data_IF_269019094490
#
_entry.id   IF_269019094490
#
_cell.length_a   1.000
_cell.length_b   1.000
_cell.length_c   1.000
_cell.angle_alpha   90.00
_cell.angle_beta   90.00
_cell.angle_gamma   90.00
#
_symmetry.space_group_name_H-M   'P 1'
#
loop_
_entity.id
_entity.type
_entity.pdbx_description
1 polymer ?
#
# COMPACT_ATOMS: atom_id res chain seq x y z
N UNK A 1 7.88 -2.81 -16.84
CA UNK A 1 8.10 -2.55 -15.48
C UNK A 1 7.70 -3.80 -15.11
N UNK A 2 8.38 -4.53 -14.12
CA UNK A 2 8.11 -6.12 -13.81
C UNK A 2 8.95 -5.95 -11.79
N UNK A 3 8.06 -6.38 -11.39
CA UNK A 3 8.59 -6.17 -9.56
C UNK A 3 9.41 -6.88 -9.44
N UNK A 4 9.15 -8.60 -9.34
CA UNK A 4 9.90 -8.92 -8.40
C UNK A 4 11.45 -9.50 -9.22
N UNK A 5 11.88 -8.82 -10.18
CA UNK A 5 13.44 -9.04 -10.64
C UNK A 5 13.64 -7.63 -10.66
N UNK A 6 13.54 -6.78 -9.91
CA UNK A 6 13.59 -5.27 -10.74
C UNK A 6 14.24 -4.95 -8.83
N UNK A 7 15.33 -4.21 -8.78
CA UNK A 7 15.89 -3.62 -7.73
C UNK A 7 16.48 -2.39 -7.43
N UNK A 8 16.50 -1.76 -6.32
CA UNK A 8 15.86 -2.09 -5.06
C UNK A 8 14.55 -2.18 -4.69
N UNK A 9 13.94 -1.41 -5.95
CA UNK A 9 12.20 -1.72 -5.90
C UNK A 9 11.68 -1.23 -7.16
N UNK A 10 10.83 -1.89 -8.15
CA UNK A 10 10.08 -1.06 -9.44
C UNK A 10 9.45 -0.28 -8.83
N UNK A 11 9.09 0.39 -7.81
CA UNK A 11 8.19 1.70 -7.36
C UNK A 11 8.91 2.84 -7.73
N UNK A 12 10.39 2.73 -7.86
CA UNK A 12 11.34 3.82 -8.52
C UNK A 12 11.01 4.15 -10.20
N UNK A 13 10.39 2.80 -10.96
CA UNK A 13 10.34 3.03 -11.90
C UNK A 13 8.99 3.38 -13.05
N UNK A 14 7.93 3.45 -11.65
CA UNK A 14 6.30 4.37 -12.05
C UNK A 14 7.04 5.60 -12.09
N UNK A 15 7.23 6.28 -11.99
CA UNK A 15 7.62 8.15 -11.94
C UNK A 15 8.56 8.35 -13.28
N UNK A 16 9.46 7.10 -13.81
CA UNK A 16 10.06 6.85 -14.67
C UNK A 16 9.44 6.83 -16.43
N UNK A 17 8.89 5.51 -16.26
CA UNK A 17 7.82 5.39 -17.07
C UNK A 17 6.62 6.39 -17.42
N UNK A 18 6.44 6.68 -16.17
CA UNK A 18 5.12 7.71 -16.18
C UNK A 18 5.66 9.23 -17.39
N UNK A 19 7.25 9.51 -17.01
CA UNK A 19 7.58 10.66 -17.92
C UNK A 19 7.89 10.29 -18.85
N UNK A 20 8.42 9.31 -19.53
CA UNK A 20 8.92 8.74 -20.85
C UNK A 20 7.43 8.57 -21.62
N UNK A 21 6.45 8.64 -21.02
CA UNK A 21 4.79 7.79 -21.71
C UNK A 21 4.50 9.30 -21.87
N UNK A 22 4.48 10.33 -21.34
CA UNK A 22 3.58 11.44 -20.94
C UNK A 22 4.47 12.46 -22.23
N UNK A 23 5.94 12.38 -22.65
CA UNK A 23 7.05 13.00 -23.85
C UNK A 23 6.29 12.23 -25.01
N UNK A 24 5.93 10.69 -25.45
CA UNK A 24 5.44 9.94 -26.18
C UNK A 24 4.17 10.14 -26.74
N UNK A 25 3.07 10.77 -25.78
CA UNK A 25 1.91 10.91 -26.17
C UNK A 25 1.57 12.35 -26.14
N UNK A 26 2.42 13.19 -26.03
CA UNK A 26 2.31 14.66 -26.45
C UNK A 26 3.02 15.02 -27.66
N UNK A 27 4.38 14.41 -27.75
CA UNK A 27 5.40 14.09 -28.77
C UNK A 27 5.29 14.17 -30.38
N UNK A 28 3.96 13.07 -30.30
CA UNK A 28 3.35 12.30 -31.49
C UNK A 28 2.59 11.92 -31.79
N UNK A 29 1.85 12.46 -32.97
CA UNK A 29 0.72 12.26 -33.40
C UNK A 29 -0.18 11.34 -33.01
N UNK A 30 -0.60 11.17 -32.01
CA UNK A 30 -1.69 10.06 -31.56
C UNK A 30 -2.92 10.97 -31.21
N UNK A 31 -4.25 10.83 -31.68
CA UNK A 31 -5.39 10.83 -31.09
C UNK A 31 -5.79 10.11 -30.34
N UNK A 32 -5.26 9.26 -29.45
CA UNK A 32 -5.85 8.22 -28.46
C UNK A 32 -4.67 6.94 -28.08
N UNK A 33 -5.01 6.47 -27.51
CA UNK A 33 -4.02 5.07 -26.48
C UNK A 33 -4.82 4.14 -25.76
N UNK A 34 -4.59 2.70 -26.27
CA UNK A 34 -4.75 1.56 -25.62
C UNK A 34 -3.13 1.79 -24.92
N UNK A 35 -3.32 1.58 -23.21
CA UNK A 35 -2.82 0.93 -22.38
C UNK A 35 -2.69 -0.11 -22.04
N UNK A 36 -1.70 -0.98 -21.99
CA UNK A 36 -1.39 -2.59 -21.60
C UNK A 36 -0.72 -2.45 -20.21
N UNK A 37 -1.83 -3.04 -19.31
CA UNK A 37 -1.84 -3.01 -18.38
C UNK A 37 -1.45 -4.51 -17.22
N UNK A 38 -0.67 -4.49 -16.80
CA UNK A 38 -0.58 -5.75 -16.02
C UNK A 38 0.28 -5.93 -14.88
N UNK A 39 1.62 -5.76 -14.33
CA UNK A 39 2.72 -5.73 -13.27
C UNK A 39 2.35 -4.55 -12.74
N UNK A 40 1.94 -4.60 -11.29
CA UNK A 40 1.76 -3.71 -10.54
C UNK A 40 2.27 -2.24 -10.85
N UNK A 41 3.51 -1.90 -10.81
CA UNK A 41 3.85 -0.60 -11.22
C UNK A 41 3.21 0.09 -12.79
N UNK A 42 3.04 -0.70 -13.55
CA UNK A 42 2.53 -0.44 -15.06
C UNK A 42 1.32 0.80 -14.91
N UNK A 43 0.19 -0.43 -14.29
CA UNK A 43 -1.58 0.18 -14.30
C UNK A 43 -1.14 1.57 -13.89
N UNK A 44 -0.74 2.27 -12.57
CA UNK A 44 -0.58 3.93 -12.30
C UNK A 44 0.59 4.77 -13.11
N UNK A 45 1.77 3.93 -14.07
CA UNK A 45 2.63 4.92 -14.48
C UNK A 45 1.99 5.40 -16.01
N UNK A 46 0.86 4.33 -16.20
CA UNK A 46 0.28 4.32 -17.23
C UNK A 46 -1.27 5.30 -17.45
N UNK A 47 -1.95 5.45 -17.12
CA UNK A 47 -3.04 6.08 -16.10
C UNK A 47 -2.85 7.79 -15.68
N UNK A 48 -1.43 7.65 -15.10
CA UNK A 48 -0.56 8.84 -14.46
C UNK A 48 -0.52 10.04 -16.12
N UNK A 49 0.19 8.89 -16.79
CA UNK A 49 0.58 9.83 -18.05
C UNK A 49 -0.95 10.35 -19.05
N UNK A 50 -1.23 9.27 -19.49
CA UNK A 50 -2.52 9.27 -19.73
C UNK A 50 -3.57 10.46 -19.37
N UNK A 51 -3.59 10.65 -18.03
CA UNK A 51 -4.22 11.57 -17.66
C UNK A 51 -3.78 12.92 -17.51
N UNK A 52 -2.30 13.21 -17.48
CA UNK A 52 -1.20 14.21 -17.37
C UNK A 52 -1.59 15.00 -18.76
N UNK A 53 -1.39 14.08 -19.99
CA UNK A 53 -1.65 14.27 -21.10
C UNK A 53 -3.25 14.66 -21.96
N UNK A 54 -4.40 13.82 -21.59
CA UNK A 54 -6.05 13.82 -21.53
C UNK A 54 -6.10 13.71 -22.75
N UNK A 55 -5.80 12.69 -23.81
CA UNK A 55 -6.31 12.29 -24.85
C UNK A 55 -6.95 10.85 -24.45
N UNK A 56 -7.92 10.62 -25.40
CA UNK A 56 -8.36 9.19 -25.19
C UNK A 56 -8.15 8.29 -24.88
N UNK A 57 -8.16 7.59 -23.90
CA UNK A 57 -7.53 6.47 -23.39
C UNK A 57 -8.48 5.08 -22.48
N UNK A 58 -7.61 4.18 -22.83
CA UNK A 58 -8.26 2.80 -22.34
C UNK A 58 -7.64 1.97 -21.86
N UNK A 59 -7.57 1.55 -20.84
CA UNK A 59 -6.78 0.81 -20.40
C UNK A 59 -7.53 -1.04 -20.23
N UNK A 60 -5.96 -1.87 -21.14
CA UNK A 60 -6.39 -2.87 -21.03
C UNK A 60 -5.61 -4.41 -20.15
N UNK A 61 -6.47 -4.77 -19.56
CA UNK A 61 -5.61 -5.59 -18.82
C UNK A 61 -5.21 -7.11 -18.81
N UNK A 62 -3.97 -7.17 -19.08
CA UNK A 62 -3.65 -9.00 -18.98
C UNK A 62 -4.03 -9.81 -18.32
N UNK A 63 -4.87 -9.76 -17.30
CA UNK A 63 -5.23 -10.44 -16.53
C UNK A 63 -4.04 -10.89 -15.83
N UNK A 64 -4.90 -12.09 -14.40
CA UNK A 64 -3.92 -12.89 -13.53
C UNK A 64 -3.47 -13.76 -14.65
N UNK A 65 -2.68 -14.68 -13.74
CA UNK A 65 -2.05 -15.94 -14.05
C UNK A 65 -2.84 -16.73 -13.85
N UNK A 66 -3.00 -18.54 -14.43
CA UNK A 66 -3.78 -18.98 -14.11
C UNK A 66 -3.88 -19.77 -12.66
N UNK A 67 -4.50 -20.56 -11.94
CA UNK A 67 -4.22 -21.42 -10.42
C UNK A 67 -3.08 -22.01 -10.45
N UNK A 68 -2.16 -21.73 -9.71
CA UNK A 68 -1.28 -22.36 -9.08
C UNK A 68 -1.46 -23.59 -7.89
N UNK A 69 -0.70 -24.95 -8.82
CA UNK A 69 -1.52 -25.98 -8.16
C UNK A 69 0.11 -26.62 -7.42
N UNK A 70 -0.22 -26.86 -6.05
CA UNK A 70 0.89 -27.57 -5.39
C UNK A 70 0.78 -28.89 -4.25
N UNK A 71 0.93 -29.68 -4.71
CA UNK A 71 0.25 -31.19 -3.91
C UNK A 71 -1.15 -31.08 -2.98
N UNK A 72 -1.41 -31.15 -4.28
CA UNK A 72 -3.34 -31.02 -4.38
C UNK A 72 -3.68 -29.66 -3.75
N UNK A 73 -3.34 -28.44 -3.43
CA UNK A 73 -3.66 -27.36 -2.66
C UNK A 73 -3.45 -26.16 -3.74
N UNK A 74 -4.22 -25.21 -3.89
CA UNK A 74 -3.91 -23.87 -4.49
C UNK A 74 -2.85 -23.14 -4.06
N UNK A 75 -2.37 -22.47 -5.14
CA UNK A 75 -0.87 -21.61 -4.72
C UNK A 75 -1.07 -20.46 -5.62
N UNK A 76 -1.08 -19.23 -4.52
CA UNK A 76 -1.45 -18.02 -5.73
C UNK A 76 0.11 -17.46 -5.60
N UNK A 77 0.30 -17.17 -7.35
CA UNK A 77 1.48 -15.95 -7.24
C UNK A 77 1.89 -14.35 -6.41
N UNK A 78 3.46 -14.58 -5.97
CA UNK A 78 3.52 -14.19 -4.71
C UNK A 78 3.31 -14.53 -3.64
N UNK A 79 1.96 -14.89 -3.32
CA UNK A 79 1.49 -15.53 -1.81
C UNK A 79 2.46 -16.70 -1.59
N UNK A 80 2.64 -17.45 -2.63
CA UNK A 80 3.47 -18.72 -2.35
C UNK A 80 4.87 -18.33 -1.94
N UNK A 81 4.85 -17.49 -2.19
CA UNK A 81 7.24 -16.98 -1.56
C UNK A 81 6.50 -16.63 0.12
N UNK A 82 5.69 -15.77 -0.03
CA UNK A 82 5.28 -15.40 1.55
C UNK A 82 4.75 -16.84 2.31
N UNK A 83 4.20 -17.47 1.41
CA UNK A 83 3.55 -18.58 2.26
C UNK A 83 4.63 -19.85 2.23
N UNK A 84 5.00 -19.96 1.76
CA UNK A 84 6.39 -20.48 1.94
C UNK A 84 7.62 -20.10 2.73
N UNK A 85 7.52 -18.54 3.17
CA UNK A 85 8.06 -17.96 3.81
C UNK A 85 7.22 -17.92 5.07
N UNK A 86 5.96 -18.77 5.15
CA UNK A 86 4.38 -18.53 6.27
C UNK A 86 5.09 -20.44 6.93
N UNK A 87 5.33 -21.14 6.56
CA UNK A 87 5.64 -22.38 6.62
C UNK A 87 6.70 -22.57 6.76
N UNK A 88 7.92 -20.98 6.76
CA UNK A 88 8.97 -20.77 7.51
C UNK A 88 9.18 -19.65 8.14
N UNK A 89 7.92 -18.49 8.32
CA UNK A 89 7.33 -17.14 8.57
C UNK A 89 6.30 -16.52 8.80
N UNK A 90 5.61 -15.24 7.68
CA UNK A 90 4.59 -15.11 7.59
C UNK A 90 4.34 -14.32 5.69
N UNK A 91 3.05 -13.32 5.29
CA UNK A 91 2.91 -12.93 4.32
C UNK A 91 1.59 -11.73 4.10
N UNK A 92 0.84 -11.82 3.05
CA UNK A 92 -0.57 -11.56 2.37
C UNK A 92 -0.98 -9.99 1.82
N UNK A 93 -1.34 -8.92 0.55
CA UNK A 93 -1.65 -8.18 0.58
C UNK A 93 -1.84 -6.63 0.67
N UNK A 94 -1.96 -5.77 -0.43
CA UNK A 94 -2.29 -4.21 -0.72
C UNK A 94 -2.77 -3.19 -1.71
N UNK A 95 -3.41 -2.27 -2.02
CA UNK A 95 -3.57 -2.06 -3.41
C UNK A 95 -3.89 -0.30 -3.77
N UNK A 96 -3.88 0.66 -2.16
CA UNK A 96 -4.46 1.36 -2.93
C UNK A 96 -3.89 2.69 -3.21
N UNK A 97 -2.40 3.06 -2.71
CA UNK A 97 -1.52 3.65 -3.58
C UNK A 97 -1.72 3.90 -4.91
N UNK A 98 -2.09 2.89 -5.41
CA UNK A 98 -2.73 3.40 -6.68
C UNK A 98 -3.64 4.15 -7.50
N UNK A 99 -4.31 4.49 -6.51
CA UNK A 99 -5.33 5.23 -6.41
C UNK A 99 -5.13 6.63 -6.51
N UNK A 100 -4.45 6.89 -5.31
CA UNK A 100 -3.77 8.40 -5.02
C UNK A 100 -2.73 9.21 -5.79
N UNK A 101 -2.27 7.81 -6.51
CA UNK A 101 -1.26 8.27 -7.57
C UNK A 101 -1.94 8.94 -8.80
N UNK A 102 -3.19 8.60 -8.81
CA UNK A 102 -4.03 8.50 -10.65
C UNK A 102 -4.91 10.20 -10.29
N UNK A 103 -4.98 10.05 -9.09
CA UNK A 103 -6.34 11.13 -8.43
C UNK A 103 -5.28 12.52 -8.66
N UNK A 104 -4.32 12.85 -8.34
CA UNK A 104 -3.53 13.78 -8.52
C UNK A 104 -3.43 14.22 -9.64
N UNK A 105 -3.12 12.98 -10.75
CA UNK A 105 -2.51 13.18 -12.14
C UNK A 105 -4.09 13.71 -12.89
N UNK A 106 -5.19 13.94 -11.94
CA UNK A 106 -6.17 14.69 -12.95
C UNK A 106 -7.20 15.82 -12.08
N UNK A 107 -6.24 16.09 -11.06
CA UNK A 107 -6.20 17.47 -10.54
C UNK A 107 -7.64 16.70 -9.24
N UNK A 108 -7.60 15.79 -8.94
CA UNK A 108 -9.30 15.63 -8.06
C UNK A 108 -8.04 15.48 -6.31
N UNK A 109 -9.10 16.09 -5.65
CA UNK A 109 -8.25 15.92 -4.21
C UNK A 109 -8.44 14.67 -3.69
N UNK A 110 -7.53 14.17 -3.20
CA UNK A 110 -8.01 12.36 -2.48
C UNK A 110 -6.73 12.53 -1.49
N UNK A 111 -7.25 11.68 -0.23
CA UNK A 111 -6.27 11.86 0.71
C UNK A 111 -6.70 10.45 1.65
N UNK A 112 -5.53 10.08 2.58
CA UNK A 112 -5.74 9.00 3.49
C UNK A 112 -6.95 9.27 4.22
N UNK A 113 -7.76 10.25 4.82
CA UNK A 113 -8.89 10.32 5.88
C UNK A 113 -10.10 9.94 4.59
N UNK A 114 -10.01 10.29 3.25
CA UNK A 114 -11.39 9.81 2.06
C UNK A 114 -10.86 7.81 2.46
N UNK A 115 -10.07 7.31 2.38
CA UNK A 115 -10.33 5.96 2.65
C UNK A 115 -10.98 5.71 3.81
N UNK A 116 -10.63 6.11 4.83
CA UNK A 116 -11.16 5.44 5.79
C UNK A 116 -12.68 6.21 5.88
N UNK A 117 -13.09 6.95 5.39
CA UNK A 117 -14.29 7.94 5.97
C UNK A 117 -15.33 7.29 4.69
N UNK A 118 -14.88 6.83 3.58
CA UNK A 118 -15.74 5.64 2.15
C UNK A 118 -15.48 4.53 2.34
N UNK A 119 -14.46 4.07 2.56
CA UNK A 119 -13.45 2.78 2.52
C UNK A 119 -14.19 1.84 4.00
N UNK A 120 -14.04 2.19 5.39
CA UNK A 120 -13.55 1.89 6.05
C UNK A 120 -14.80 0.97 6.57
N UNK A 121 -16.23 1.39 6.40
CA UNK A 121 -17.61 0.58 6.24
C UNK A 121 -17.99 -0.50 5.15
N UNK A 122 -16.75 -0.47 4.20
CA UNK A 122 -17.42 -1.66 3.32
C UNK A 122 -16.75 -3.05 3.77
N UNK A 123 -18.11 -3.81 3.12
CA UNK A 123 -17.07 -5.09 3.62
C UNK A 123 -16.25 -5.78 2.64
N UNK A 124 -15.80 -6.80 3.36
CA UNK A 124 -14.93 -7.62 2.45
C UNK A 124 -15.75 -8.91 2.30
N UNK A 125 -16.42 -8.53 0.73
CA UNK A 125 -16.86 -9.37 -0.31
C UNK A 125 -16.46 -10.86 -1.14
N UNK A 126 -15.22 -10.61 -1.27
CA UNK A 126 -14.50 -10.67 -2.29
C UNK A 126 -13.43 -12.24 -1.11
N UNK A 127 -13.65 -13.49 -1.66
CA UNK A 127 -12.70 -13.93 -0.77
C UNK A 127 -11.51 -15.17 -1.68
N UNK A 128 -11.09 -13.80 -2.12
CA UNK A 128 -10.02 -14.38 -2.82
C UNK A 128 -8.41 -14.64 -1.78
N UNK A 129 -7.53 -15.23 -2.21
CA UNK A 129 -6.11 -15.21 -1.28
C UNK A 129 -5.92 -13.69 -1.50
N UNK A 130 -5.33 -13.64 -0.16
CA UNK A 130 -5.49 -14.17 0.95
C UNK A 130 -5.90 -13.84 2.09
N UNK A 131 -6.40 -13.02 2.25
CA UNK A 131 -7.67 -12.32 2.94
C UNK A 131 -8.86 -13.25 3.25
N UNK A 132 -8.92 -14.64 2.20
CA UNK A 132 -9.31 -15.61 1.76
C UNK A 132 -9.15 -16.56 0.89
N UNK A 133 -9.70 -17.76 0.40
CA UNK A 133 -9.05 -19.08 0.08
C UNK A 133 -8.86 -19.05 -1.33
N UNK A 134 -9.66 -18.28 -2.19
CA UNK A 134 -9.64 -18.67 -4.02
C UNK A 134 -8.77 -17.59 -4.55
N UNK A 135 -8.63 -17.82 -5.87
CA UNK A 135 -7.27 -17.30 -6.75
C UNK A 135 -8.08 -16.12 -8.04
N UNK A 136 -7.73 -15.99 -8.57
CA UNK A 136 -8.08 -15.04 -9.93
C UNK A 136 -9.00 -15.90 -10.83
N UNK A 137 -8.64 -16.77 -11.26
CA UNK A 137 -9.31 -17.59 -11.82
C UNK A 137 -10.96 -18.05 -10.91
N UNK A 138 -10.92 -18.23 -10.11
CA UNK A 138 -12.12 -18.60 -9.21
C UNK A 138 -12.64 -17.78 -8.97
N UNK A 139 -12.34 -16.13 -8.97
CA UNK A 139 -13.18 -15.19 -8.92
C UNK A 139 -13.66 -14.30 -10.05
N UNK A 140 -12.88 -14.62 -11.50
CA UNK A 140 -13.13 -14.50 -12.74
C UNK A 140 -14.38 -15.12 -13.12
N UNK A 141 -14.65 -16.69 -13.42
CA UNK A 141 -15.63 -17.41 -13.13
C UNK A 141 -17.22 -17.45 -12.33
N UNK A 142 -16.47 -16.45 -10.88
CA UNK A 142 -17.56 -16.07 -10.29
C UNK A 142 -18.32 -14.31 -10.34
N UNK A 143 -18.11 -14.23 -11.63
CA UNK A 143 -18.70 -12.99 -12.28
C UNK A 143 -17.97 -11.88 -12.03
N UNK A 144 -16.57 -12.09 -11.26
CA UNK A 144 -15.30 -10.66 -11.40
C UNK A 144 -16.09 -9.24 -10.37
N UNK A 145 -15.16 -8.12 -10.95
CA UNK A 145 -15.62 -7.07 -10.80
C UNK A 145 -16.87 -6.50 -11.05
N UNK A 146 -17.73 -6.76 -12.09
CA UNK A 146 -19.50 -6.47 -12.14
C UNK A 146 -20.13 -7.13 -10.84
N UNK A 147 -19.90 -8.43 -10.54
CA UNK A 147 -20.59 -9.21 -9.51
C UNK A 147 -20.47 -8.50 -8.70
N UNK A 148 -19.32 -7.86 -7.69
CA UNK A 148 -18.70 -6.89 -6.64
C UNK A 148 -19.47 -5.96 -6.78
N UNK A 149 -19.60 -5.00 -8.08
CA UNK A 149 -20.55 -3.56 -7.93
C UNK A 149 -21.78 -4.06 -8.49
N UNK A 150 -22.28 -4.97 -8.42
CA UNK A 150 -23.44 -4.91 -8.63
C UNK A 150 -24.19 -5.59 -6.97
N UNK A 151 -23.00 -6.23 -6.74
CA UNK A 151 -23.43 -6.36 -4.59
C UNK A 151 -23.58 -5.33 -4.12
N UNK A 152 -22.37 -4.43 -4.20
CA UNK A 152 -22.69 -2.78 -3.60
C UNK A 152 -23.64 -2.26 -3.94
N UNK A 153 -24.29 -2.26 -5.13
CA UNK A 153 -25.37 -1.29 -5.96
C UNK A 153 -26.90 -1.96 -4.62
N UNK A 154 -27.02 -2.74 -4.63
CA UNK A 154 -27.84 -3.66 -4.31
C UNK A 154 -28.44 -3.28 -2.77
N UNK A 155 -27.03 -3.17 -1.89
CA UNK A 155 -26.60 -2.22 -0.26
C UNK A 155 -26.74 -0.98 -0.50
N UNK A 156 -26.93 -0.25 -1.45
CA UNK A 156 -26.44 0.83 -1.42
C UNK A 156 -25.08 1.49 -1.30
N UNK A 157 -24.21 0.78 -0.97
CA UNK A 157 -23.06 0.86 -0.71
C UNK A 157 -21.66 1.57 -2.22
N UNK A 158 -22.39 1.89 -3.48
CA UNK A 158 -21.82 2.43 -4.30
C UNK A 158 -22.84 3.73 -4.46
N UNK A 159 -21.67 4.77 -4.11
CA UNK A 159 -22.91 5.83 -3.86
C UNK A 159 -22.72 6.49 -5.41
N UNK A 160 -21.96 6.27 -6.64
CA UNK A 160 -21.89 6.98 -8.08
C UNK A 160 -22.57 5.66 -8.85
N UNK A 161 -23.15 5.51 -8.90
CA UNK A 161 -24.33 4.38 -9.95
C UNK A 161 -23.94 4.93 -11.37
N UNK A 162 -24.03 6.29 -11.34
CA UNK A 162 -23.91 6.72 -12.25
C UNK A 162 -23.13 7.50 -13.14
N UNK A 163 -21.71 7.07 -12.11
CA UNK A 163 -20.02 7.96 -12.71
C UNK A 163 -20.35 7.02 -14.47
N UNK A 164 -19.67 7.51 -15.62
CA UNK A 164 -19.22 7.05 -16.67
C UNK A 164 -18.33 6.47 -16.82
N UNK A 165 -18.46 6.00 -17.94
CA UNK A 165 -17.11 5.00 -18.09
C UNK A 165 -16.53 4.80 -19.58
N UNK A 166 -15.77 4.17 -19.74
CA UNK A 166 -15.24 4.52 -21.14
C UNK A 166 -15.92 3.78 -22.82
N UNK A 167 -16.95 3.32 -22.30
CA UNK A 167 -17.63 2.33 -23.38
C UNK A 167 -18.80 3.38 -23.29
N UNK A 168 -19.12 5.23 -22.91
CA UNK A 168 -19.98 5.44 -22.88
C UNK A 168 -21.09 5.50 -21.75
N UNK A 169 -21.55 4.14 -21.34
CA UNK A 169 -22.44 3.98 -20.37
C UNK A 169 -21.88 3.79 -19.27
N UNK A 170 -23.05 4.57 -17.74
CA UNK A 170 -22.59 4.34 -16.68
C UNK A 170 -21.81 3.10 -16.08
N UNK A 171 -21.23 2.69 -14.49
CA UNK A 171 -21.25 2.31 -14.24
C UNK A 171 -22.46 1.64 -13.69
N UNK A 172 -23.31 1.55 -13.19
CA UNK A 172 -24.14 1.19 -12.81
C UNK A 172 -25.00 0.17 -14.03
N UNK A 173 -25.25 1.51 -14.97
CA UNK A 173 -25.45 0.45 -16.24
C UNK A 173 -24.96 -0.85 -16.65
N UNK A 174 -23.68 -0.93 -16.52
CA UNK A 174 -22.40 -1.81 -17.11
C UNK A 174 -22.83 -2.86 -16.00
N UNK A 175 -22.80 -2.57 -14.95
CA UNK A 175 -22.49 -3.88 -13.98
C UNK A 175 -24.26 -4.49 -13.43
N UNK A 176 -25.45 -3.52 -13.26
CA UNK A 176 -26.54 -4.17 -13.23
C UNK A 176 -27.10 -5.40 -12.97
N UNK A 177 -26.48 -5.86 -14.83
CA UNK A 177 -27.31 -6.82 -14.92
C UNK A 177 -26.21 -8.44 -14.87
N UNK A 178 -25.07 -8.14 -14.21
CA UNK A 178 -23.96 -8.96 -13.62
C UNK A 178 -24.81 -10.25 -12.58
N UNK A 179 -24.34 -11.37 -12.52
CA UNK A 179 -24.85 -12.24 -12.01
C UNK A 179 -23.38 -12.79 -11.13
N UNK A 180 -23.41 -13.02 -9.66
CA UNK A 180 -22.39 -13.63 -9.13
C UNK A 180 -22.94 -15.19 -9.06
N UNK A 181 -21.79 -16.07 -10.04
CA UNK A 181 -22.30 -17.41 -9.82
C UNK A 181 -21.48 -18.23 -8.65
N UNK A 182 -20.89 -17.80 -7.90
CA UNK A 182 -20.52 -18.39 -7.10
C UNK A 182 -20.45 -17.87 -5.58
N UNK A 183 -21.10 -17.90 -4.67
CA UNK A 183 -20.90 -17.43 -3.16
C UNK A 183 -20.02 -17.76 -2.51
N UNK A 184 -19.32 -18.59 -1.97
CA UNK A 184 -17.85 -19.47 -2.07
C UNK A 184 -17.02 -18.20 -1.94
N UNK A 185 -16.56 -17.60 -3.51
CA UNK A 185 -15.77 -16.65 -4.36
C UNK A 185 -16.29 -15.00 -3.87
N UNK A 186 -17.62 -14.86 -4.20
CA UNK A 186 -17.93 -13.38 -3.91
C UNK A 186 -18.79 -13.44 -2.84
N UNK A 187 -19.00 -13.38 -1.85
CA UNK A 187 -19.59 -12.81 -0.85
C UNK A 187 -21.05 -12.25 -0.67
N UNK A 188 -21.85 -12.27 -0.59
CA UNK A 188 -23.15 -11.03 -0.30
C UNK A 188 -22.77 -9.94 0.65
N UNK A 189 -23.66 -8.95 0.84
CA UNK A 189 -23.31 -7.98 1.90
C UNK A 189 -24.02 -8.07 3.22
N UNK A 190 -24.62 -9.42 3.15
CA UNK A 190 -25.70 -9.61 4.05
C UNK A 190 -24.38 -11.05 4.99
N UNK A 191 -23.86 -11.53 4.13
CA UNK A 191 -22.92 -12.90 4.93
C UNK A 191 -21.41 -12.19 4.45
N UNK A 192 -21.02 -11.72 4.48
CA UNK A 192 -19.08 -11.27 4.05
C UNK A 192 -18.49 -11.52 4.45
N UNK A 193 -17.28 -11.93 4.31
CA UNK A 193 -15.83 -12.71 5.16
C UNK A 193 -15.68 -11.33 6.83
N UNK A 194 -15.39 -10.20 6.36
CA UNK A 194 -15.48 -9.00 7.22
C UNK A 194 -16.59 -7.62 6.85
N UNK A 195 -17.62 -7.07 8.29
CA UNK A 195 -18.52 -6.17 7.94
C UNK A 195 -17.59 -5.19 7.77
N UNK A 196 -16.42 -4.77 8.10
CA UNK A 196 -15.56 -3.69 7.92
C UNK A 196 -14.15 -4.35 7.88
N UNK A 197 -13.83 -3.63 6.36
CA UNK A 197 -12.42 -4.47 5.86
C UNK A 197 -11.52 -3.23 5.20
N UNK A 198 -12.17 -2.27 5.27
CA UNK A 198 -11.47 -0.79 4.64
C UNK A 198 -9.96 -0.49 5.41
N UNK A 199 -9.22 0.58 5.41
CA UNK A 199 -8.41 1.23 5.91
C UNK A 199 -8.51 2.02 7.26
N UNK A 200 -7.80 2.37 8.22
CA UNK A 200 -8.16 3.30 8.82
C UNK A 200 -6.40 3.90 8.92
N UNK A 201 -6.91 5.00 8.86
CA UNK A 201 -5.44 5.97 8.70
C UNK A 201 -5.11 6.38 10.33
N UNK A 202 -3.83 6.44 10.88
CA UNK A 202 -3.46 6.64 11.44
C UNK A 202 -2.41 8.18 11.61
N UNK A 203 -2.70 8.73 13.23
CA UNK A 203 -1.27 10.32 12.79
C UNK A 203 -1.36 10.00 14.31
N UNK A 204 -0.02 11.02 14.58
CA UNK A 204 0.19 10.80 16.36
C UNK A 204 1.98 11.61 16.30
N UNK A 205 2.67 11.20 17.10
CA UNK A 205 4.11 11.68 17.61
C UNK A 205 4.93 11.10 16.25
N UNK A 206 4.47 9.85 16.06
CA UNK A 206 5.54 9.22 15.06
C UNK A 206 5.27 9.49 13.39
N UNK A 207 3.74 9.68 13.05
CA UNK A 207 3.93 10.30 11.84
C UNK A 207 2.34 11.43 11.36
N UNK A 208 2.35 11.84 10.47
CA UNK A 208 1.63 12.28 10.23
C UNK A 208 0.23 11.86 10.04
N UNK A 209 0.29 10.67 8.62
CA UNK A 209 -0.53 9.90 8.63
C UNK A 209 0.19 8.65 8.10
N UNK A 210 -0.23 7.32 8.16
CA UNK A 210 0.07 5.88 8.05
C UNK A 210 -1.42 5.10 7.88
N UNK A 211 -1.77 4.36 6.67
CA UNK A 211 -2.32 3.38 6.56
C UNK A 211 -2.48 1.76 7.21
N UNK A 212 -3.75 1.49 7.87
CA UNK A 212 -3.99 0.28 8.66
C UNK A 212 -4.61 -0.66 7.44
N UNK A 213 -4.00 -1.92 7.28
CA UNK A 213 -4.84 -2.84 6.76
C UNK A 213 -5.89 -4.22 7.56
N UNK A 214 -7.07 -3.37 7.79
CA UNK A 214 -8.26 -3.81 8.80
C UNK A 214 -8.43 -5.79 8.18
N UNK A 215 -8.44 -5.72 7.39
CA UNK A 215 -8.86 -6.80 6.36
C UNK A 215 -7.50 -7.89 6.67
N UNK A 216 -6.33 -7.69 7.16
CA UNK A 216 -5.41 -8.25 7.38
C UNK A 216 -5.69 -9.01 8.53
N UNK A 217 -6.25 -8.19 9.44
CA UNK A 217 -6.03 -8.55 11.02
C UNK A 217 -6.66 -10.27 10.95
N UNK A 218 -5.88 -10.96 11.51
CA UNK A 218 -6.06 -12.40 12.14
C UNK A 218 -7.13 -12.14 13.33
N UNK A 219 -7.39 -13.54 14.05
CA UNK A 219 -7.97 -13.88 15.27
C UNK A 219 -7.17 -13.90 16.13
N UNK A 220 -5.96 -14.73 15.68
CA UNK A 220 -4.96 -14.47 16.48
C UNK A 220 -3.81 -12.79 17.26
N UNK A 221 -4.01 -11.55 16.29
CA UNK A 221 -3.60 -10.52 16.24
C UNK A 221 -4.94 -9.54 17.07
N UNK A 222 -6.33 -10.42 16.63
CA UNK A 222 -7.06 -9.39 17.47
C UNK A 222 -7.36 -9.79 18.98
N UNK A 223 -6.84 -11.22 19.32
CA UNK A 223 -6.85 -11.41 20.56
C UNK A 223 -6.08 -11.12 21.83
N UNK A 224 -4.69 -10.73 20.66
CA UNK A 224 -3.37 -10.37 21.08
C UNK A 224 -3.19 -9.09 21.31
N UNK A 225 -3.98 -8.23 20.79
CA UNK A 225 -3.42 -6.64 20.72
C UNK A 225 -5.10 -5.80 21.09
N UNK A 226 -6.19 -6.89 20.59
CA UNK A 226 -7.25 -5.43 20.43
C UNK A 226 -8.53 -5.85 20.98
N UNK A 227 -8.07 -7.29 22.00
CA UNK A 227 -9.71 -7.36 22.94
C UNK A 227 -9.57 -7.36 24.41
N UNK A 228 -8.83 -6.50 24.57
CA UNK A 228 -8.59 -5.75 26.33
C UNK A 228 -9.72 -5.20 26.08
N UNK A 229 -10.80 -5.55 27.29
CA UNK A 229 -12.36 -4.98 27.79
C UNK A 229 -12.22 -3.79 27.91
N UNK A 230 -10.80 -3.24 28.81
CA UNK A 230 -11.01 -2.14 28.92
C UNK A 230 -10.22 -0.91 28.04
N UNK A 231 -9.49 -1.49 27.20
CA UNK A 231 -8.75 -0.66 26.38
C UNK A 231 -8.99 -0.94 24.74
N UNK A 232 -10.00 -1.34 24.37
CA UNK A 232 -10.62 -2.35 23.10
C UNK A 232 -9.90 -1.11 21.74
N UNK A 233 -9.48 -2.43 21.22
CA UNK A 233 -9.13 -1.71 20.11
C UNK A 233 -7.57 -1.24 19.95
N UNK A 234 -6.79 -1.01 21.20
CA UNK A 234 -6.17 -0.20 21.47
C UNK A 234 -4.91 -1.19 21.88
N UNK A 235 -3.63 -1.40 21.95
CA UNK A 235 -2.35 -1.35 22.44
C UNK A 235 -0.75 -0.92 22.79
N UNK A 236 -0.29 -1.47 23.62
CA UNK A 236 1.27 -0.68 23.76
C UNK A 236 1.89 -1.96 23.87
N UNK A 237 3.29 -1.45 23.30
CA UNK A 237 4.21 -2.78 23.59
C UNK A 237 5.62 -1.52 23.30
N UNK A 238 6.75 -2.53 23.50
CA UNK A 238 7.93 -1.66 23.18
C UNK A 238 8.63 -2.32 21.69
N UNK A 239 9.26 -0.86 21.19
CA UNK A 239 9.76 -0.68 20.52
C UNK A 239 10.54 -1.40 19.73
N UNK A 240 11.14 -2.29 18.68
CA UNK A 240 12.19 -3.13 18.36
C UNK A 240 12.14 -2.43 16.49
N UNK A 241 13.68 -1.68 16.62
CA UNK A 241 13.79 -0.75 15.61
C UNK A 241 14.66 -0.95 14.69
N UNK A 242 14.46 -1.05 13.32
CA UNK A 242 15.64 -1.87 12.06
C UNK A 242 15.63 -0.55 11.43
N UNK A 243 16.89 -0.13 11.06
CA UNK A 243 17.14 0.92 10.00
C UNK A 243 17.37 -0.16 8.45
N UNK A 244 16.70 -0.60 7.88
CA UNK A 244 16.73 -1.32 6.67
C UNK A 244 16.06 -2.63 6.83
N UNK A 245 16.16 -3.17 5.58
CA UNK A 245 15.67 -4.92 5.62
C UNK A 245 17.42 -5.76 5.97
N UNK A 246 18.32 -5.17 5.70
CA UNK A 246 19.45 -5.70 5.79
C UNK A 246 20.12 -6.19 7.31
N UNK A 247 19.81 -4.68 7.75
CA UNK A 247 19.31 -4.45 9.50
C UNK A 247 18.56 -5.43 10.23
N UNK A 248 17.37 -5.30 9.89
CA UNK A 248 16.32 -6.86 10.17
C UNK A 248 17.07 -8.15 10.55
N UNK A 249 17.66 -8.47 8.47
CA UNK A 249 18.01 -9.53 8.77
C UNK A 249 19.03 -10.34 9.76
N UNK A 250 19.58 -9.17 9.95
CA UNK A 250 20.88 -8.97 10.83
C UNK A 250 20.78 -9.18 12.11
N UNK A 251 19.41 -8.75 13.05
CA UNK A 251 18.97 -8.22 14.18
C UNK A 251 17.95 -9.40 14.25
N UNK A 252 17.24 -9.98 13.85
CA UNK A 252 15.65 -10.31 14.38
C UNK A 252 15.75 -11.76 15.31
N UNK A 253 16.68 -12.11 14.65
CA UNK A 253 16.97 -13.89 15.79
C UNK A 253 18.01 -13.69 16.50
N UNK A 254 18.29 -12.15 17.31
CA UNK A 254 19.49 -12.25 18.26
C UNK A 254 18.82 -11.89 18.99
N UNK A 255 18.84 -13.12 20.50
CA UNK A 255 18.02 -13.08 21.84
C UNK A 255 18.96 -11.46 22.54
N UNK A 256 20.22 -10.93 22.34
CA UNK A 256 20.14 -9.83 23.06
C UNK A 256 18.90 -8.30 22.52
N UNK A 257 18.18 -8.87 21.83
CA UNK A 257 17.29 -8.09 21.38
C UNK A 257 16.05 -8.22 22.40
N UNK A 258 16.08 -8.67 23.33
CA UNK A 258 14.96 -9.20 23.99
C UNK A 258 13.38 -9.03 23.43
N UNK A 259 13.01 -9.64 22.38
CA UNK A 259 11.85 -9.71 21.34
C UNK A 259 11.13 -10.62 22.23
N UNK A 260 9.70 -10.11 22.48
CA UNK A 260 9.07 -11.17 23.05
C UNK A 260 7.17 -10.89 22.13
N UNK A 261 6.24 -11.27 22.72
CA UNK A 261 4.73 -11.28 22.34
C UNK A 261 4.20 -9.82 22.00
N UNK A 262 4.82 -9.05 22.92
CA UNK A 262 3.81 -7.91 22.97
C UNK A 262 5.23 -6.43 22.44
N UNK A 263 6.04 -7.18 21.79
CA UNK A 263 6.79 -6.33 21.08
C UNK A 263 6.66 -5.69 19.88
N UNK A 264 6.83 -4.46 19.79
CA UNK A 264 6.45 -3.80 18.11
C UNK A 264 7.26 -3.52 17.14
N UNK A 265 7.10 -4.10 15.99
CA UNK A 265 8.46 -4.15 15.11
C UNK A 265 8.61 -2.81 14.17
N UNK A 266 9.84 -1.90 14.24
CA UNK A 266 9.69 -1.01 13.08
C UNK A 266 10.61 -0.43 12.41
N UNK A 267 10.13 -0.85 10.99
CA UNK A 267 11.12 -0.58 9.48
C UNK A 267 11.00 0.98 9.12
N UNK A 268 12.26 1.30 9.06
CA UNK A 268 12.10 3.00 9.04
C UNK A 268 13.43 2.93 7.95
N UNK A 269 13.02 4.25 7.09
CA UNK A 269 14.26 4.22 5.71
C UNK A 269 13.95 4.03 4.40
N UNK A 270 12.83 2.95 4.75
CA UNK A 270 12.26 2.50 3.34
C UNK A 270 11.16 2.77 2.39
N UNK A 271 11.19 4.26 2.87
CA UNK A 271 10.57 5.40 2.18
C UNK A 271 10.80 5.34 0.77
N UNK A 272 9.63 6.46 0.01
CA UNK A 272 9.99 7.32 -0.92
C UNK A 272 11.98 7.62 -0.94
N UNK A 273 12.16 8.44 -0.05
CA UNK A 273 13.76 9.17 0.00
C UNK A 273 14.69 8.41 0.46
N UNK A 274 14.53 7.48 1.79
CA UNK A 274 14.88 6.69 2.49
C UNK A 274 16.12 5.48 1.85
N UNK A 275 14.64 5.01 0.92
CA UNK A 275 15.62 2.94 0.23
C UNK A 275 16.66 3.43 -0.87
N UNK A 276 16.39 4.29 -2.01
CA UNK A 276 14.84 4.80 -2.36
C UNK A 276 14.11 4.58 -2.75
N UNK A 277 13.08 4.70 -2.94
CA UNK A 277 11.78 4.77 -3.98
C UNK A 277 10.41 3.47 -2.97
N UNK A 278 10.35 3.85 -1.97
CA UNK A 278 8.94 2.83 -0.86
C UNK A 278 9.03 1.31 -1.38
N UNK A 279 9.95 0.36 -0.52
CA UNK A 279 10.20 -0.95 -0.55
C UNK A 279 8.98 -1.70 0.21
N UNK A 280 9.09 -2.76 -0.48
CA UNK A 280 8.20 -3.65 0.16
C UNK A 280 8.27 -4.79 1.14
N UNK A 281 8.60 -3.98 2.50
CA UNK A 281 9.45 -4.53 3.62
C UNK A 281 9.09 -4.41 4.98
N UNK A 282 8.01 -3.91 5.06
CA UNK A 282 7.22 -3.20 6.45
C UNK A 282 6.53 -4.60 7.37
N UNK A 283 6.53 -5.51 6.35
CA UNK A 283 6.02 -7.09 6.67
C UNK A 283 6.84 -7.74 7.10
N UNK A 284 7.90 -7.54 8.27
CA UNK A 284 8.57 -8.26 8.94
C UNK A 284 7.79 -9.35 9.94
N UNK A 285 8.55 -10.20 10.32
CA UNK A 285 7.93 -11.71 10.81
C UNK A 285 8.66 -12.18 12.18
N UNK A 286 8.05 -12.27 13.36
CA UNK A 286 8.33 -12.56 14.75
C UNK A 286 9.48 -13.25 14.54
N UNK A 287 10.21 -12.97 15.29
CA UNK A 287 11.90 -14.28 16.14
C UNK A 287 11.20 -15.47 15.74
N UNK A 288 12.31 -16.50 15.46
CA UNK A 288 12.11 -18.25 15.24
C UNK A 288 11.77 -18.49 16.38
N UNK A 289 11.91 -18.14 17.93
CA UNK A 289 11.94 -18.24 18.81
C UNK A 289 10.66 -18.36 19.19
N UNK A 290 9.54 -17.01 18.91
CA UNK A 290 8.06 -16.78 19.11
C UNK A 290 7.42 -18.07 17.95
N UNK A 291 7.44 -18.20 16.67
CA UNK A 291 7.03 -18.86 15.91
C UNK A 291 7.19 -19.93 16.22
N UNK A 292 8.27 -20.55 17.04
CA UNK A 292 8.18 -21.98 17.67
C UNK A 292 6.97 -22.00 18.55
N UNK A 293 6.84 -21.25 19.08
CA UNK A 293 5.61 -21.05 20.26
C UNK A 293 4.54 -20.90 19.63
N UNK A 294 3.35 -20.48 17.99
CA UNK A 294 2.48 -20.54 18.07
C UNK A 294 2.39 -19.07 17.87
N UNK A 295 3.46 -18.03 18.21
CA UNK A 295 3.05 -16.98 17.48
C UNK A 295 3.86 -16.59 16.14
N UNK A 296 2.77 -16.10 15.15
CA UNK A 296 2.78 -15.70 13.80
C UNK A 296 2.47 -14.88 13.22
N UNK A 297 2.13 -13.43 14.11
CA UNK A 297 2.32 -11.96 14.16
C UNK A 297 3.15 -11.12 14.70
N UNK A 298 3.08 -10.16 14.73
CA UNK A 298 3.61 -9.25 15.70
C UNK A 298 2.99 -8.20 14.90
N UNK A 299 3.14 -7.12 15.63
CA UNK A 299 2.77 -5.40 14.95
C UNK A 299 3.30 -4.85 14.53
N UNK A 300 3.68 -4.23 12.89
CA UNK A 300 4.77 -4.31 12.49
C UNK A 300 4.24 -2.97 11.54
N UNK A 301 5.01 -1.50 11.86
CA UNK A 301 4.96 -0.29 11.23
C UNK A 301 6.00 0.03 11.11
N UNK A 302 5.73 1.12 10.03
CA UNK A 302 6.88 1.33 8.76
C UNK A 302 6.96 2.50 7.64
N UNK A 303 7.72 3.41 7.92
CA UNK A 303 7.88 4.22 6.57
C UNK A 303 7.69 3.95 4.83
N UNK A 304 8.19 2.63 4.67
CA UNK A 304 7.75 1.67 3.69
C UNK A 304 6.58 1.04 3.48
N UNK A 305 6.61 0.23 2.47
CA UNK A 305 5.43 -0.24 1.99
C UNK A 305 5.26 -1.83 2.68
N UNK A 306 4.17 -2.52 1.97
CA UNK A 306 4.40 -4.57 2.25
C UNK A 306 3.79 -4.69 0.64
N UNK A 307 4.12 -5.95 0.62
CA UNK A 307 4.00 -6.39 -0.82
C UNK A 307 2.48 -6.27 -0.95
N UNK A 308 2.27 -6.25 -2.24
CA UNK A 308 1.15 -6.76 -3.44
C UNK A 308 0.36 -8.42 -2.82
N UNK A 309 1.49 -8.61 -2.19
CA UNK A 309 1.48 -10.22 -1.03
C UNK A 309 1.52 -10.52 -0.22
N UNK A 310 1.69 -9.06 1.25
CA UNK A 310 1.96 -9.06 2.54
C UNK A 310 0.95 -8.43 3.44
N UNK A 311 -0.10 -8.77 4.40
CA UNK A 311 -0.91 -8.70 5.29
C UNK A 311 -1.29 -8.98 6.74
N UNK A 312 0.13 -9.60 6.88
CA UNK A 312 0.50 -9.07 8.10
C UNK A 312 0.02 -7.93 8.72
N UNK A 313 -1.11 -7.70 9.48
CA UNK A 313 -2.22 -6.39 9.58
C UNK A 313 -1.12 -5.19 9.85
N UNK A 314 0.10 -4.34 9.08
CA UNK A 314 0.67 -4.29 9.28
C UNK A 314 0.42 -2.57 9.39
N UNK A 315 1.27 -1.37 9.97
CA UNK A 315 1.00 0.41 9.67
C UNK A 315 1.75 0.78 8.54
N UNK A 316 1.26 0.99 7.38
CA UNK A 316 2.43 1.60 6.55
C UNK A 316 2.04 2.73 5.85
N UNK A 317 3.48 2.96 4.88
CA UNK A 317 3.24 4.27 4.05
C UNK A 317 3.11 5.42 4.89
N UNK A 318 4.17 5.44 6.16
CA UNK A 318 4.15 6.48 7.38
C UNK A 318 4.64 7.43 6.50
N UNK A 319 4.26 8.71 7.00
CA UNK A 319 4.75 10.07 6.19
C UNK A 319 4.29 11.04 7.39
N UNK A 320 5.37 11.96 7.45
CA UNK A 320 6.70 12.29 6.64
C UNK A 320 7.55 10.74 7.38
N UNK A 321 8.22 10.55 6.02
CA UNK A 321 9.15 9.02 6.42
C UNK A 321 10.78 9.63 7.43
N UNK A 322 11.21 8.85 7.97
CA UNK A 322 12.63 8.79 8.66
C UNK A 322 13.23 9.65 8.07
N UNK A 323 14.01 9.45 6.48
CA UNK A 323 14.78 10.02 5.87
C UNK A 323 14.64 11.46 5.77
N UNK A 324 13.76 12.22 5.82
CA UNK A 324 13.35 13.34 6.09
C UNK A 324 13.07 13.92 7.53
N UNK A 325 13.08 13.09 8.63
CA UNK A 325 13.18 13.52 9.66
C UNK A 325 11.74 13.80 10.43
N UNK A 326 10.47 12.60 9.53
CA UNK A 326 9.67 12.50 10.75
C UNK A 326 9.50 11.75 11.98
N UNK A 327 8.66 11.32 12.21
CA UNK A 327 8.06 10.27 14.07
C UNK A 327 9.70 9.21 14.19
N UNK A 328 9.51 8.37 13.07
CA UNK A 328 10.10 7.10 13.18
C UNK A 328 11.86 7.67 13.30
N UNK A 329 11.85 8.76 12.74
CA UNK A 329 13.59 9.20 12.82
C UNK A 329 13.83 9.29 14.38
N UNK A 330 12.97 10.08 15.14
CA UNK A 330 13.12 9.82 16.47
C UNK A 330 13.02 8.74 17.45
N UNK A 331 12.12 7.60 17.09
CA UNK A 331 12.31 6.38 17.82
C UNK A 331 13.47 6.01 17.89
N UNK A 332 13.46 4.74 19.21
CA UNK A 332 14.51 3.99 19.55
C UNK A 332 13.72 3.13 19.93
N UNK A 333 14.51 2.04 19.61
CA UNK A 333 14.47 0.27 20.70
C UNK A 333 14.51 0.62 22.19
N UNK A 334 13.33 0.22 22.65
CA UNK A 334 13.11 0.22 24.08
C UNK A 334 12.24 0.96 24.23
N UNK A 335 11.72 2.02 23.42
CA UNK A 335 10.79 3.27 23.78
C UNK A 335 9.20 2.53 23.56
N UNK A 336 8.65 3.03 24.79
CA UNK A 336 6.92 2.69 24.90
C UNK A 336 6.34 3.67 23.50
N UNK A 337 5.74 2.77 22.57
CA UNK A 337 4.46 2.96 22.20
C UNK A 337 3.15 2.32 22.15
N UNK A 338 2.30 3.20 21.76
CA UNK A 338 0.89 3.39 22.07
C UNK A 338 0.25 3.15 20.51
N UNK A 339 -0.87 2.57 20.11
CA UNK A 339 -1.34 2.53 19.19
C UNK A 339 -2.85 2.39 19.18
N UNK A 340 -3.96 3.15 18.68
CA UNK A 340 -5.17 2.99 19.21
C UNK A 340 -6.28 3.42 18.00
N UNK A 341 -6.77 2.40 17.60
CA UNK A 341 -7.53 2.45 15.89
C UNK A 341 -8.84 3.05 16.33
N UNK A 342 -9.46 2.75 17.63
CA UNK A 342 -10.73 4.19 18.19
C UNK A 342 -10.20 5.51 17.58
N UNK A 343 -9.17 6.09 18.43
CA UNK A 343 -9.09 7.02 18.02
C UNK A 343 -8.17 7.52 16.78
N UNK A 344 -7.62 6.69 15.88
CA UNK A 344 -6.95 6.56 14.88
C UNK A 344 -5.70 7.34 15.49
N UNK A 345 -4.81 6.97 16.40
CA UNK A 345 -3.61 7.40 16.82
C UNK A 345 -2.50 6.55 17.16
N UNK A 346 -1.18 6.99 16.90
CA UNK A 346 -0.02 6.42 17.10
C UNK A 346 0.91 7.10 17.39
N UNK A 347 1.82 6.87 18.88
CA UNK A 347 2.25 7.93 19.47
C UNK A 347 3.25 6.63 20.43
N UNK A 348 4.76 7.36 20.56
CA UNK A 348 6.15 7.57 21.58
C UNK A 348 5.33 7.33 22.36
N UNK A 349 5.41 6.98 23.73
CA UNK A 349 5.05 7.66 24.74
C UNK A 349 6.04 7.87 25.76
N UNK A 350 6.79 8.93 25.23
CA UNK A 350 7.69 9.79 25.95
C UNK A 350 7.22 11.50 25.66
N UNK A 351 8.32 12.50 26.48
CA UNK A 351 7.31 13.80 26.62
C UNK A 351 7.65 14.48 25.70
N UNK A 352 6.87 15.76 25.11
CA UNK A 352 7.61 16.33 24.14
C UNK A 352 9.02 17.13 24.41
N UNK A 353 9.25 17.09 25.38
CA UNK A 353 11.00 17.53 25.38
C UNK A 353 11.77 16.73 24.73
N UNK A 354 11.62 14.99 25.16
CA UNK A 354 12.30 14.27 25.09
C UNK A 354 12.07 14.21 23.37
N UNK A 355 10.92 13.87 22.44
CA UNK A 355 10.88 14.30 21.40
C UNK A 355 11.73 15.59 20.91
N UNK A 356 11.82 16.81 21.33
CA UNK A 356 12.31 18.13 21.01
C UNK A 356 13.54 17.71 20.74
N UNK A 357 14.56 17.08 21.97
CA UNK A 357 15.97 17.18 22.29
C UNK A 357 15.62 15.75 21.22
N UNK A 358 15.55 14.95 21.07
CA UNK A 358 15.57 14.08 19.95
C UNK A 358 15.93 14.91 18.43
N UNK A 359 14.85 15.36 18.21
CA UNK A 359 14.83 16.50 16.85
C UNK A 359 15.81 16.99 16.89
N UNK A 360 16.57 18.07 17.40
CA UNK A 360 17.55 18.56 17.74
C UNK A 360 18.44 17.76 17.69
N UNK A 361 19.02 16.19 18.30
CA UNK A 361 20.14 15.76 18.76
C UNK A 361 19.69 15.04 16.68
N UNK A 362 19.08 14.79 16.22
CA UNK A 362 18.58 14.49 14.77
C UNK A 362 19.65 15.50 13.92
N UNK A 363 18.99 16.51 13.96
CA UNK A 363 19.65 18.01 13.34
C UNK A 363 21.02 17.90 13.06
N UNK A 364 21.29 18.10 14.57
CA UNK A 364 23.34 17.91 14.56
C UNK A 364 23.79 16.85 14.37
N UNK A 365 23.43 15.95 14.33
CA UNK A 365 24.07 14.86 13.48
C UNK A 365 23.69 14.51 11.90
N UNK A 366 23.29 15.93 11.20
CA UNK A 366 22.97 15.99 9.98
C UNK A 366 21.35 15.20 9.06
N UNK A 367 20.68 15.06 10.46
CA UNK A 367 19.61 14.22 9.54
C UNK A 367 19.78 12.83 9.91
N UNK A 368 18.40 12.06 9.48
CA UNK A 368 18.55 10.84 9.37
C UNK A 368 19.33 9.73 8.15
N UNK A 369 20.17 8.78 8.64
CA UNK A 369 20.81 8.08 7.65
C UNK A 369 20.92 7.48 6.76
N UNK A 370 20.31 7.26 5.54
CA UNK A 370 19.85 6.72 4.58
C UNK A 370 20.92 6.58 3.20
N UNK A 371 21.12 5.16 2.17
CA UNK A 371 22.15 5.04 1.12
C UNK A 371 22.36 5.88 0.30
N UNK A 372 23.67 6.26 -0.04
CA UNK A 372 23.65 7.05 -0.89
C UNK A 372 23.37 6.90 -2.28
N UNK A 373 22.60 8.08 -3.31
CA UNK A 373 22.25 7.53 -4.85
C UNK A 373 23.68 6.45 -5.69
N UNK A 374 22.50 6.07 -5.89
CA UNK A 374 23.63 4.77 -7.18
C UNK A 374 23.81 4.66 -8.46
N UNK A 375 22.55 5.69 -8.86
CA UNK A 375 22.22 5.98 -10.13
C UNK A 375 21.89 7.43 -10.34
N UNK A 376 21.75 7.90 -11.40
CA UNK A 376 21.43 9.34 -11.72
C UNK A 376 19.40 9.61 -11.59
N UNK A 377 19.10 8.57 -11.34
CA UNK A 377 17.74 8.50 -11.47
C UNK A 377 16.88 8.55 -10.03
N UNK A 378 17.93 7.66 -8.96
CA UNK A 378 17.97 7.80 -7.59
C UNK A 378 18.46 9.22 -7.36
N UNK A 379 18.92 10.29 -7.62
CA UNK A 379 19.41 11.09 -7.68
C UNK A 379 17.97 11.91 -7.79
N UNK A 380 17.22 12.36 -9.33
CA UNK A 380 16.81 13.12 -9.63
C UNK A 380 15.27 13.16 -9.43
N UNK A 381 15.13 11.52 -8.91
CA UNK A 381 13.23 10.65 -8.05
C UNK A 381 13.56 11.99 -6.56
N UNK A 382 14.84 11.40 -5.66
CA UNK A 382 14.76 12.14 -4.52
C UNK A 382 14.83 13.53 -4.56
N UNK A 383 15.45 14.45 -5.16
CA UNK A 383 15.15 15.65 -5.46
C UNK A 383 13.77 16.46 -5.66
N UNK A 384 12.55 15.52 -6.05
CA UNK A 384 11.59 15.64 -6.51
C UNK A 384 10.44 14.70 -6.02
N UNK A 385 10.49 13.79 -5.62
CA UNK A 385 9.62 12.88 -5.20
C UNK A 385 8.59 13.41 -3.88
N UNK A 386 7.42 13.31 -3.90
CA UNK A 386 6.78 13.04 -2.73
C UNK A 386 6.50 12.10 -1.83
N UNK A 387 5.88 12.05 -0.26
CA UNK A 387 5.66 11.23 0.57
C UNK A 387 4.49 10.40 0.15
N UNK A 388 4.41 9.33 0.54
CA UNK A 388 2.56 8.27 0.63
C UNK A 388 1.68 8.98 0.81
N UNK A 389 1.39 9.81 1.48
CA UNK A 389 0.48 10.84 1.93
C UNK A 389 -0.07 11.83 0.81
N UNK A 390 1.00 11.57 0.05
CA UNK A 390 1.08 12.78 -1.48
C UNK A 390 0.94 11.48 -2.65
N UNK A 391 1.03 10.21 -2.67
CA UNK A 391 1.27 8.95 -3.71
C UNK A 391 2.43 9.08 -4.06
N UNK A 392 3.36 9.07 -3.23
CA UNK A 392 4.79 8.99 -4.07
C UNK A 392 5.08 9.76 -5.19
N UNK A 393 4.39 11.25 -5.82
CA UNK A 393 4.47 11.62 -7.05
C UNK A 393 5.87 12.42 -7.29
N UNK A 394 6.03 12.90 -8.42
CA UNK A 394 7.11 13.77 -8.51
C UNK A 394 6.10 15.43 -8.51
N UNK A 395 6.71 15.97 -7.14
CA UNK A 395 6.33 17.15 -6.98
C UNK A 395 5.76 18.36 -8.00
N UNK A 396 7.09 17.96 -9.30
CA UNK A 396 7.07 19.08 -10.50
C UNK A 396 5.80 18.69 -11.12
N UNK A 397 5.35 17.70 -11.01
CA UNK A 397 4.58 16.82 -12.42
C UNK A 397 3.39 17.36 -12.02
N UNK A 398 2.89 17.54 -10.99
CA UNK A 398 0.97 17.75 -10.36
C UNK A 398 0.64 18.66 -11.27
N UNK A 399 1.42 19.59 -11.29
CA UNK A 399 1.12 21.20 -11.68
C UNK A 399 0.54 20.58 -13.70
N UNK A 400 1.03 19.71 -14.13
CA UNK A 400 1.06 19.65 -15.48
C UNK A 400 -0.54 19.10 -15.58
N UNK A 401 -1.71 18.83 -16.03
CA UNK A 401 -2.77 18.95 -16.44
C UNK A 401 -3.04 18.96 -17.46
N UNK A 402 -3.87 17.86 -18.29
CA UNK A 402 -4.74 18.24 -19.84
C UNK A 402 -3.64 18.96 -20.97
N UNK A 403 -2.64 18.64 -20.99
CA UNK A 403 -1.49 18.98 -22.12
C UNK A 403 -1.61 19.15 -22.87
N UNK A 404 -2.31 18.04 -23.59
CA UNK A 404 -2.78 17.71 -25.39
C UNK A 404 -3.98 19.42 -25.32
N UNK A 405 -4.86 20.13 -24.61
CA UNK A 405 -5.87 20.61 -25.29
C UNK A 405 -4.95 22.18 -24.56
N UNK A 406 -4.20 22.02 -23.36
CA UNK A 406 -3.79 23.45 -22.98
C UNK A 406 -2.46 23.87 -23.64
N UNK A 407 -1.76 23.26 -23.49
CA UNK A 407 -0.30 23.11 -24.18
C UNK A 407 -0.20 24.17 -25.35
N UNK A 408 -1.38 23.77 -26.28
CA UNK A 408 -1.32 23.34 -28.18
C UNK A 408 -0.69 22.20 -28.57
N UNK A 409 -0.04 22.09 -29.52
CA UNK A 409 0.87 21.55 -30.34
C UNK A 409 2.27 21.73 -30.17
N UNK A 410 3.09 20.42 -30.00
CA UNK A 410 4.80 20.57 -29.79
C UNK A 410 5.17 21.67 -30.74
N UNK A 411 6.28 21.91 -30.90
CA UNK A 411 6.63 23.11 -31.81
C UNK A 411 7.41 22.25 -33.23
N UNK A 412 7.32 22.50 -34.62
CA UNK A 412 7.58 21.51 -35.59
C UNK A 412 9.68 21.93 -35.48
N UNK A 413 9.75 20.45 -35.93
CA UNK A 413 10.94 20.16 -35.45
C UNK A 413 11.90 20.76 -36.44
N UNK A 414 11.71 21.15 -37.83
CA UNK A 414 12.54 21.69 -39.09
C UNK A 414 11.94 22.57 -39.53
#
# INVERSE_FOLDING_TARGET
IQETGKRPTAALDRNLAYLGLVEVLYGYPLDGVVLTIGCDKTTPALLMAAATVNIPAIALSVGPMLNGWHKGKRTGSGTIVWESRQRLSAGEIGYDEFMDIVARHLGVPLDNDDWQTVGLKVPLLVNLQPSGEYLGEDYHHAGGVPAVVAELMKAGLLPHPDAMTVNGNTIGANCSAAVNENLDVIRTVAEPLKANAGFINLRGNLFDSAIMKTSGISPEFRERYLSNPNDPEAFEGNAMVFDGPEDYHARIDDPAQGIDEHTILFMRGAGPIGYPGGAEVVNMQPPAHLIKKGIHALACIGDGRQSGTSGSPSILNASPEAAIGGGLALLKTGDRVRIDLRKGTADILVTDDEITRRRAELQNYGGYRYPRHQTPWQEIQRGMVDQFSEGMVLKPAVKYQDVAHTAGVPRDNH
#
